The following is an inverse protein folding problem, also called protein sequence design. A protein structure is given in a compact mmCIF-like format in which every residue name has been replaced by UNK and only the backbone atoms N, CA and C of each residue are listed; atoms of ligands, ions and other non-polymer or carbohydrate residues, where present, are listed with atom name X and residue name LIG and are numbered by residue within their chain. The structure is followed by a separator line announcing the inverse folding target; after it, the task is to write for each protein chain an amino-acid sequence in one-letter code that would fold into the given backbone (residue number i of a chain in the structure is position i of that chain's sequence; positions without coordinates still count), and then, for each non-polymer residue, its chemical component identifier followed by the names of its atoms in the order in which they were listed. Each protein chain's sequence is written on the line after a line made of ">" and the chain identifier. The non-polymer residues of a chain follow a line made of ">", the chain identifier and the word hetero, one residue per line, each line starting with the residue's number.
data_IF_963716139313
#
_entry.id   IF_963716139313
#
_cell.length_a   1.000
_cell.length_b   1.000
_cell.length_c   1.000
_cell.angle_alpha   90.00
_cell.angle_beta   90.00
_cell.angle_gamma   90.00
#
_symmetry.space_group_name_H-M   'P 1'
#
loop_
_entity.id
_entity.type
_entity.pdbx_description
1 polymer ?
#
# COMPACT_ATOMS: atom_id res chain seq x y z
N UNK A 1 16.18 -6.23 30.20
CA UNK A 1 15.48 -6.37 29.21
C UNK A 1 15.37 -4.65 28.45
N UNK A 2 15.24 -4.54 27.51
CA UNK A 2 15.54 -2.87 26.51
C UNK A 2 13.56 -2.81 27.31
N UNK A 3 13.16 -1.52 27.68
CA UNK A 3 11.82 -1.20 27.57
C UNK A 3 11.12 -1.57 26.16
N UNK A 4 9.98 -1.91 26.09
CA UNK A 4 9.29 -1.83 24.82
C UNK A 4 8.87 -0.63 24.40
N UNK A 5 8.96 -0.24 22.83
CA UNK A 5 8.45 1.02 22.55
C UNK A 5 7.50 0.88 22.71
N UNK A 6 6.67 2.29 23.36
CA UNK A 6 5.65 3.10 22.90
C UNK A 6 5.28 2.93 21.36
N UNK A 7 4.07 2.23 21.29
CA UNK A 7 3.55 2.58 19.42
C UNK A 7 2.86 3.39 19.67
N UNK A 8 1.99 4.75 18.62
CA UNK A 8 0.98 5.57 18.59
C UNK A 8 0.52 4.76 17.06
N UNK A 9 -0.48 4.21 17.07
CA UNK A 9 -0.96 3.96 15.83
C UNK A 9 -2.11 5.09 15.18
N UNK A 10 -1.93 5.47 14.16
CA UNK A 10 -2.68 6.72 13.45
C UNK A 10 -3.27 6.01 11.94
N UNK A 11 -4.03 5.79 11.51
CA UNK A 11 -5.29 5.79 10.80
C UNK A 11 -4.91 6.93 9.96
N UNK A 12 -4.32 6.88 8.79
CA UNK A 12 -4.30 7.54 7.86
C UNK A 12 -5.33 7.36 6.28
N UNK A 13 -6.20 8.42 6.40
CA UNK A 13 -6.82 7.75 4.85
C UNK A 13 -6.32 8.66 3.55
N UNK A 14 -6.52 8.37 2.54
CA UNK A 14 -5.95 8.57 1.57
C UNK A 14 -6.15 10.33 0.82
N UNK A 15 -5.10 10.97 1.22
CA UNK A 15 -5.86 12.54 1.20
C UNK A 15 -6.61 12.43 0.08
N UNK A 16 -6.68 12.06 -0.94
CA UNK A 16 -7.50 12.45 -1.85
C UNK A 16 -9.27 11.70 -2.04
N UNK A 17 -9.09 10.96 -0.93
CA UNK A 17 -10.31 10.55 -0.52
C UNK A 17 -11.11 11.32 0.69
N UNK A 18 -10.32 12.30 1.07
CA UNK A 18 -10.50 13.57 2.36
C UNK A 18 -11.19 14.76 1.49
N UNK A 19 -11.97 15.86 2.44
CA UNK A 19 -11.90 16.94 2.39
C UNK A 19 -11.16 17.82 2.62
N UNK A 20 -9.91 17.51 3.70
CA UNK A 20 -8.60 18.19 3.28
C UNK A 20 -7.56 17.46 2.99
N UNK A 21 -7.01 17.55 1.72
CA UNK A 21 -5.94 16.94 1.24
C UNK A 21 -4.42 17.36 1.86
N UNK A 22 -4.48 17.82 2.49
CA UNK A 22 -2.71 17.93 3.00
C UNK A 22 -2.91 17.33 4.03
N UNK A 23 -3.67 16.28 4.74
CA UNK A 23 -3.54 15.77 6.13
C UNK A 23 -2.88 14.51 5.53
N UNK A 24 -1.33 14.03 5.77
CA UNK A 24 -1.12 12.91 5.88
C UNK A 24 -0.07 12.58 6.61
N UNK A 25 0.69 11.46 6.64
CA UNK A 25 1.88 11.14 7.78
C UNK A 25 2.79 12.04 7.80
N UNK A 26 3.68 12.88 6.38
CA UNK A 26 4.49 13.72 6.27
C UNK A 26 3.97 14.73 7.72
N UNK A 27 3.15 15.27 8.03
CA UNK A 27 3.20 15.60 9.31
C UNK A 27 4.07 15.12 10.56
N UNK A 28 3.50 13.93 10.90
CA UNK A 28 4.31 13.03 12.29
C UNK A 28 5.89 13.28 11.51
N UNK A 29 6.27 13.38 10.74
CA UNK A 29 7.98 13.16 10.07
C UNK A 29 8.45 14.36 10.11
N UNK A 30 7.75 15.61 9.65
CA UNK A 30 8.17 17.11 9.95
C UNK A 30 8.02 17.82 11.29
N UNK A 31 7.40 17.06 12.63
CA UNK A 31 7.35 17.35 13.61
C UNK A 31 8.14 16.19 14.79
N UNK A 32 9.14 15.82 13.80
CA UNK A 32 10.35 15.07 14.35
C UNK A 32 9.99 14.01 14.89
N UNK A 33 9.26 12.91 14.31
CA UNK A 33 8.78 11.61 14.51
C UNK A 33 9.22 10.65 13.84
N UNK A 34 10.46 9.78 14.60
CA UNK A 34 9.84 8.53 13.07
C UNK A 34 8.74 7.83 13.14
N UNK A 35 8.65 7.39 12.09
CA UNK A 35 7.73 6.76 11.42
C UNK A 35 7.71 5.22 10.72
N UNK A 36 6.58 4.46 10.81
CA UNK A 36 6.39 3.29 10.15
C UNK A 36 5.25 3.48 9.12
N UNK A 37 5.08 3.22 8.06
CA UNK A 37 4.11 3.03 7.32
C UNK A 37 3.34 2.01 6.95
N UNK A 38 2.21 1.18 7.04
CA UNK A 38 2.04 0.05 7.09
C UNK A 38 0.77 0.40 5.99
N UNK A 39 0.83 -0.45 4.77
CA UNK A 39 0.37 -0.59 3.48
C UNK A 39 -0.14 -1.63 3.38
N UNK A 40 -2.09 -1.21 2.65
CA UNK A 40 -2.81 -2.74 2.65
C UNK A 40 -2.99 -2.37 0.70
N UNK A 41 -3.23 -3.36 0.08
CA UNK A 41 -3.89 -3.48 -0.93
C UNK A 41 -3.31 -2.25 -2.11
N UNK A 42 -4.46 -1.59 -2.35
CA UNK A 42 -4.30 -0.42 -3.59
C UNK A 42 -3.20 0.67 -2.39
N UNK A 43 -2.88 0.62 -1.38
CA UNK A 43 -2.50 1.33 -0.85
C UNK A 43 -0.82 1.09 -0.49
N UNK A 44 -0.21 0.22 -1.21
CA UNK A 44 1.08 -0.42 -1.75
C UNK A 44 1.46 0.72 -3.00
N UNK A 45 0.60 0.51 -3.73
CA UNK A 45 1.14 1.69 -4.87
C UNK A 45 1.18 3.10 -4.09
N UNK A 46 -0.20 3.28 -3.76
CA UNK A 46 0.71 5.21 -2.81
C UNK A 46 1.52 5.26 -2.06
N UNK A 47 1.37 4.33 -0.71
CA UNK A 47 2.43 4.48 0.31
C UNK A 47 3.80 4.44 0.37
N UNK A 48 4.01 3.31 -1.20
CA UNK A 48 5.67 3.65 -1.61
C UNK A 48 5.84 4.74 -2.24
N UNK A 49 5.13 5.49 -3.09
CA UNK A 49 5.77 6.83 -3.36
C UNK A 49 5.81 8.17 -2.30
N UNK A 50 4.40 7.75 -1.26
CA UNK A 50 4.25 8.99 -0.54
C UNK A 50 5.58 9.07 0.26
N UNK A 51 6.47 7.74 0.54
CA UNK A 51 7.41 8.27 1.26
C UNK A 51 8.76 8.70 0.87
N UNK A 52 8.82 8.96 -0.41
CA UNK A 52 9.88 9.88 -1.39
C UNK A 52 10.09 10.91 -0.40
N UNK A 53 11.72 11.23 -0.58
CA UNK A 53 12.31 12.36 0.48
C UNK A 53 11.82 12.42 2.49
N UNK A 54 11.47 11.19 2.57
CA UNK A 54 10.70 11.31 4.17
C UNK A 54 11.54 10.21 4.69
N UNK A 55 12.53 9.56 3.99
CA UNK A 55 13.45 8.75 4.71
C UNK A 55 14.76 9.15 4.99
N UNK A 56 15.59 8.03 6.02
CA UNK A 56 17.12 8.60 6.13
C UNK A 56 17.58 9.20 5.22
N UNK A 57 18.38 10.39 5.08
CA UNK A 57 19.18 10.64 4.23
C UNK A 57 20.79 9.60 4.13
N UNK A 58 21.01 9.16 2.53
CA UNK A 58 22.38 8.83 2.48
C UNK A 58 23.23 9.85 2.17
N UNK A 59 24.37 9.82 3.70
CA UNK A 59 25.24 10.50 3.75
C UNK A 59 25.14 10.54 5.65
N UNK A 60 26.87 11.48 5.83
CA UNK A 60 27.13 11.45 7.46
C UNK A 60 25.76 12.60 8.16
N UNK A 61 25.30 11.97 9.11
CA UNK A 61 24.25 12.58 9.85
C UNK A 61 24.19 14.01 10.60
N UNK A 62 23.14 14.79 9.19
CA UNK A 62 22.94 15.78 9.96
C UNK A 62 22.56 16.23 10.85
N UNK A 63 23.17 16.96 11.82
CA UNK A 63 23.04 16.87 13.04
C UNK A 63 21.83 17.28 13.73
N UNK A 64 21.39 17.85 12.94
CA UNK A 64 19.81 18.45 13.02
C UNK A 64 18.68 17.93 12.10
N UNK A 65 18.45 16.72 11.74
CA UNK A 65 17.36 16.15 11.12
C UNK A 65 16.93 14.94 12.03
N UNK A 66 15.58 15.60 12.38
CA UNK A 66 15.00 14.20 13.31
C UNK A 66 13.60 13.85 12.50
N UNK A 67 13.00 12.93 12.73
CA UNK A 67 11.90 12.17 12.05
C UNK A 67 12.07 11.58 11.00
N UNK A 68 11.90 10.65 10.25
CA UNK A 68 12.20 9.91 9.51
C UNK A 68 10.89 8.68 9.25
N UNK A 69 10.60 8.38 7.74
CA UNK A 69 10.17 7.19 7.97
C UNK A 69 11.23 6.02 8.08
N UNK A 70 11.19 5.27 8.71
CA UNK A 70 12.58 3.78 9.26
C UNK A 70 11.93 2.34 8.92
N UNK A 71 10.62 2.80 8.58
CA UNK A 71 9.95 1.37 7.80
C UNK A 71 8.78 1.18 6.81
N UNK A 72 8.25 0.38 6.34
CA UNK A 72 7.48 0.19 5.52
C UNK A 72 6.84 -1.47 6.08
N UNK A 73 5.88 -1.30 6.03
CA UNK A 73 4.62 -2.99 6.14
C UNK A 73 3.78 -3.07 5.55
N UNK A 74 4.39 -4.11 4.10
CA UNK A 74 3.83 -4.01 3.18
C UNK A 74 2.46 -5.17 3.16
N UNK A 75 1.55 -4.99 3.04
CA UNK A 75 -0.08 -6.13 2.86
C UNK A 75 -0.28 -6.50 2.10
N UNK A 76 -1.07 -7.84 1.52
CA UNK A 76 -1.97 -8.15 0.69
C UNK A 76 -1.40 -7.54 -0.13
N UNK A 77 -0.30 -6.78 -1.23
CA UNK A 77 -0.14 -6.30 -2.12
C UNK A 77 1.71 -6.39 -3.13
N UNK A 78 1.64 -5.80 -3.55
CA UNK A 78 3.10 -6.15 -4.34
C UNK A 78 4.07 -5.03 -4.58
N UNK A 79 4.96 -5.09 -5.54
CA UNK A 79 6.00 -3.78 -5.90
C UNK A 79 5.57 -4.33 -7.38
N UNK A 80 5.75 -2.68 -7.81
CA UNK A 80 5.02 -2.55 -9.86
C UNK A 80 5.90 -2.04 -10.19
N UNK A 81 6.66 -2.21 -11.30
CA UNK A 81 7.73 -0.98 -11.53
C UNK A 81 7.91 -0.20 -11.54
N UNK A 82 8.83 0.85 -11.46
CA UNK A 82 8.58 2.23 -11.20
C UNK A 82 7.89 3.33 -12.49
N UNK A 83 7.26 3.73 -12.46
CA UNK A 83 6.28 4.60 -13.80
C UNK A 83 5.54 3.75 -14.28
N UNK A 84 4.96 2.82 -13.71
CA UNK A 84 3.99 1.68 -14.01
C UNK A 84 2.42 1.81 -13.24
N UNK A 85 1.77 2.23 -14.59
CA UNK A 85 0.27 2.18 -13.67
C UNK A 85 -0.23 0.41 -12.92
N UNK A 86 -1.34 0.88 -12.37
CA UNK A 86 -1.14 -0.50 -11.55
C UNK A 86 -2.13 -1.31 -12.36
N UNK A 87 -2.46 -1.28 -13.54
CA UNK A 87 -3.75 -1.74 -14.08
C UNK A 87 -2.21 -2.46 -15.34
N UNK A 88 -1.37 -1.75 -15.65
CA UNK A 88 -0.40 -2.10 -16.75
C UNK A 88 0.30 -3.07 -16.35
N UNK A 89 0.73 -3.39 -14.69
CA UNK A 89 1.32 -4.51 -14.07
C UNK A 89 0.73 -5.80 -13.93
N UNK A 90 -0.77 -5.65 -14.47
CA UNK A 90 -1.13 -6.76 -14.19
C UNK A 90 -1.95 -7.02 -16.12
N UNK A 91 -0.89 -7.07 -16.35
CA UNK A 91 -1.27 -6.67 -18.20
C UNK A 91 -2.33 -5.63 -19.17
N UNK A 92 -2.40 -4.91 -18.25
CA UNK A 92 -3.67 -4.07 -18.83
C UNK A 92 -4.85 -4.39 -19.05
N UNK A 93 -5.32 -5.26 -18.31
CA UNK A 93 -6.48 -5.43 -18.06
C UNK A 93 -7.06 -5.82 -16.47
N UNK A 94 -8.35 -5.39 -16.38
CA UNK A 94 -8.70 -5.96 -14.53
C UNK A 94 -8.62 -7.74 -15.18
N UNK A 95 -8.32 -8.56 -13.64
CA UNK A 95 -8.80 -9.27 -13.12
C UNK A 95 -10.31 -9.58 -13.44
N UNK A 96 -11.04 -10.76 -13.48
CA UNK A 96 -12.32 -11.28 -14.12
C UNK A 96 -12.96 -11.38 -12.61
N UNK A 97 -12.95 -10.11 -11.79
CA UNK A 97 -13.93 -10.04 -10.53
C UNK A 97 -14.01 -8.63 -10.16
N UNK A 98 -13.68 -7.97 -11.37
CA UNK A 98 -13.86 -6.20 -11.66
C UNK A 98 -13.99 -5.54 -12.80
N UNK A 99 -14.58 -4.77 -13.29
CA UNK A 99 -14.70 -3.90 -14.63
C UNK A 99 -14.36 -3.22 -14.58
N UNK A 100 -13.82 -2.15 -15.59
CA UNK A 100 -13.76 -0.79 -16.04
C UNK A 100 -15.48 -0.13 -16.73
N UNK A 101 -15.53 0.50 -15.65
CA UNK A 101 -16.48 1.68 -16.23
C UNK A 101 -16.23 3.21 -16.43
N UNK A 102 -15.69 3.15 -17.72
CA UNK A 102 -15.48 4.25 -18.12
C UNK A 102 -16.15 5.66 -18.59
N UNK A 103 -17.27 5.16 -18.16
CA UNK A 103 -18.91 6.20 -18.44
C UNK A 103 -18.05 7.07 -17.04
N UNK A 104 -18.21 6.21 -15.89
CA UNK A 104 -18.40 7.10 -14.49
C UNK A 104 -16.97 7.14 -14.10
N UNK A 105 -15.77 7.05 -14.91
CA UNK A 105 -14.78 6.64 -14.34
C UNK A 105 -13.91 6.30 -13.43
N UNK A 106 -15.05 4.80 -13.11
CA UNK A 106 -14.63 3.99 -12.17
C UNK A 106 -14.33 2.48 -11.49
N UNK A 107 -13.43 1.91 -11.44
CA UNK A 107 -13.54 0.08 -11.48
C UNK A 107 -13.65 -0.36 -10.64
N UNK A 108 -14.99 -1.25 -10.80
CA UNK A 108 -16.16 -1.73 -10.32
C UNK A 108 -16.04 -3.13 -9.89
N UNK A 109 -15.82 -3.61 -8.37
CA UNK A 109 -15.70 -5.23 -8.22
C UNK A 109 -17.18 -6.21 -8.48
N UNK A 110 -16.90 -6.53 -9.43
CA UNK A 110 -18.14 -7.31 -9.73
C UNK A 110 -18.83 -8.50 -9.73
N UNK A 111 -18.22 -9.06 -8.51
CA UNK A 111 -18.49 -10.55 -7.73
C UNK A 111 -19.08 -9.80 -6.49
N UNK A 112 -19.56 -11.12 -5.51
CA UNK A 112 -20.07 -10.39 -3.96
C UNK A 112 -18.62 -10.57 -3.43
N UNK A 113 -18.65 -8.93 -3.06
CA UNK A 113 -17.60 -8.70 -1.86
C UNK A 113 -17.45 -9.18 -0.34
N UNK A 114 -18.30 -9.69 -0.02
CA UNK A 114 -18.10 -11.00 1.65
C UNK A 114 -17.67 -11.78 0.99
N UNK A 115 -18.03 -12.25 0.10
CA UNK A 115 -17.07 -13.66 -0.19
C UNK A 115 -15.62 -13.64 -1.29
N UNK A 116 -15.30 -12.41 -2.05
CA UNK A 116 -14.12 -11.39 -2.01
C UNK A 116 -13.47 -12.02 -0.87
N UNK A 117 -13.39 -11.32 0.20
CA UNK A 117 -12.33 -10.32 1.00
C UNK A 117 -12.91 -10.72 2.17
N UNK A 118 -13.95 -11.08 3.14
CA UNK A 118 -14.74 -11.43 4.30
C UNK A 118 -15.24 -12.86 4.47
N UNK A 119 -15.20 -13.89 3.56
CA UNK A 119 -15.29 -15.20 3.64
C UNK A 119 -15.39 -16.11 5.05
N UNK A 120 -14.48 -15.60 5.51
CA UNK A 120 -14.19 -16.01 6.91
C UNK A 120 -14.48 -15.59 8.03
N UNK A 121 -15.07 -14.24 7.75
CA UNK A 121 -16.03 -13.88 9.11
C UNK A 121 -17.26 -14.77 9.04
N UNK A 122 -17.90 -14.31 10.56
CA UNK A 122 -19.44 -14.98 10.34
C UNK A 122 -20.59 -14.03 9.39
N UNK A 123 -21.32 -14.73 9.14
CA UNK A 123 -22.26 -13.90 8.17
C UNK A 123 -22.28 -12.72 8.01
N UNK A 124 -23.10 -12.61 9.42
CA UNK A 124 -23.66 -11.20 9.75
C UNK A 124 -22.56 -10.04 9.87
N UNK A 125 -21.52 -10.55 10.16
CA UNK A 125 -19.85 -9.51 10.05
C UNK A 125 -19.59 -9.51 8.83
N UNK A 126 -19.55 -10.32 8.38
CA UNK A 126 -19.35 -10.52 6.76
C UNK A 126 -20.12 -9.77 5.86
N UNK A 127 -21.51 -9.85 6.18
CA UNK A 127 -22.39 -9.34 5.34
C UNK A 127 -22.31 -7.78 5.40
N UNK A 128 -22.21 -7.40 6.89
CA UNK A 128 -21.75 -6.19 7.08
C UNK A 128 -20.47 -5.05 6.81
N UNK A 129 -19.21 -6.13 6.52
CA UNK A 129 -18.22 -5.37 5.80
C UNK A 129 -18.13 -5.59 4.98
N UNK A 130 -18.86 -6.74 3.95
CA UNK A 130 -19.07 -6.84 2.38
C UNK A 130 -19.52 -5.33 1.92
N UNK A 131 -20.67 -4.99 2.72
CA UNK A 131 -20.93 -3.94 2.72
C UNK A 131 -20.73 -2.32 1.96
N UNK A 132 -19.46 -2.25 2.61
CA UNK A 132 -19.08 -1.29 2.86
C UNK A 132 -17.95 -0.54 1.48
N UNK A 133 -17.21 -1.31 1.04
CA UNK A 133 -16.27 -0.70 0.13
C UNK A 133 -17.21 -0.93 -1.44
N UNK A 134 -16.65 0.63 -1.55
CA UNK A 134 -17.04 1.33 -2.95
C UNK A 134 -16.76 1.06 -3.78
N UNK A 135 -16.98 1.55 -4.71
CA UNK A 135 -16.33 1.93 -6.12
C UNK A 135 -14.83 2.65 -6.29
N UNK A 136 -13.67 1.97 -7.12
CA UNK A 136 -12.42 2.33 -6.85
C UNK A 136 -12.52 3.88 -7.81
N UNK A 137 -11.60 4.98 -7.44
CA UNK A 137 -11.45 5.57 -9.07
C UNK A 137 -11.00 4.85 -10.42
N UNK A 138 -11.09 4.41 -11.40
CA UNK A 138 -10.27 4.07 -12.77
C UNK A 138 -8.79 4.95 -12.86
N UNK A 139 -8.75 6.18 -12.77
CA UNK A 139 -7.52 7.31 -12.97
C UNK A 139 -6.37 6.68 -11.84
N UNK A 140 -6.93 6.02 -10.79
CA UNK A 140 -6.02 5.56 -9.75
C UNK A 140 -5.01 4.29 -10.14
N UNK A 141 -5.84 3.79 -10.70
CA UNK A 141 -5.30 2.12 -11.15
C UNK A 141 -4.36 2.42 -12.88
N UNK A 142 -4.68 3.76 -13.35
CA UNK A 142 -4.08 3.76 -15.07
C UNK A 142 -2.88 4.66 -14.46
N UNK A 143 -2.84 5.86 -13.84
CA UNK A 143 -2.09 6.86 -13.96
C UNK A 143 -0.49 6.15 -12.87
N UNK A 144 0.41 6.08 -13.62
CA UNK A 144 1.59 5.43 -13.40
C UNK A 144 2.94 6.66 -13.25
N UNK A 145 2.31 7.75 -13.25
CA UNK A 145 3.22 8.72 -13.16
C UNK A 145 4.25 9.16 -12.03
N UNK A 146 3.89 8.55 -10.78
CA UNK A 146 4.21 8.81 -9.67
C UNK A 146 4.45 7.10 -8.62
N UNK A 147 4.28 6.59 -9.43
CA UNK A 147 4.12 4.96 -9.39
C UNK A 147 5.70 4.89 -8.97
N UNK A 148 6.12 4.37 -7.51
CA UNK A 148 7.64 3.96 -7.26
C UNK A 148 7.68 2.44 -7.08
N UNK A 149 8.45 1.60 -7.50
CA UNK A 149 8.35 0.11 -7.06
C UNK A 149 8.72 -0.50 -5.86
N UNK A 150 9.59 0.11 -5.18
CA UNK A 150 10.39 -0.22 -4.31
C UNK A 150 10.57 1.20 -3.05
N UNK A 151 10.74 1.33 -1.85
CA UNK A 151 11.00 2.01 -1.06
C UNK A 151 12.22 2.18 -1.43
N UNK A 152 13.48 1.59 -1.97
CA UNK A 152 15.01 1.84 -2.49
C UNK A 152 14.80 3.15 -3.88
N UNK A 153 13.81 2.70 -4.67
CA UNK A 153 13.15 3.21 -5.66
C UNK A 153 13.25 5.12 -4.94
N UNK A 154 12.54 5.27 -4.30
CA UNK A 154 11.98 6.25 -3.52
C UNK A 154 13.37 7.12 -2.59
N UNK A 155 14.55 6.40 -2.72
CA UNK A 155 16.20 6.36 -2.04
C UNK A 155 16.13 6.01 -1.07
N UNK A 156 15.50 5.60 -0.17
CA UNK A 156 15.84 4.41 1.42
C UNK A 156 16.80 3.22 1.04
N UNK A 157 16.92 3.21 2.30
CA UNK A 157 18.15 2.26 2.42
C UNK A 157 17.47 1.39 3.00
N UNK A 158 17.11 -0.20 2.52
CA UNK A 158 16.00 -1.06 2.55
C UNK A 158 16.47 -2.63 2.90
N UNK A 159 16.08 -2.78 4.26
CA UNK A 159 16.28 -3.99 5.05
C UNK A 159 14.56 -4.83 4.48
N UNK A 160 14.76 -6.03 3.73
CA UNK A 160 13.50 -6.87 3.33
C UNK A 160 13.35 -7.81 4.33
N UNK A 161 11.91 -7.97 4.78
CA UNK A 161 11.85 -9.13 5.67
C UNK A 161 10.59 -9.70 4.59
N UNK A 162 10.54 -11.10 4.84
CA UNK A 162 9.10 -11.65 4.39
C UNK A 162 8.44 -12.52 5.71
N UNK A 163 7.21 -12.15 5.36
CA UNK A 163 6.40 -13.20 6.41
C UNK A 163 5.37 -13.88 5.49
N UNK A 164 5.73 -15.00 5.72
CA UNK A 164 4.80 -16.35 5.57
C UNK A 164 3.34 -16.29 6.18
N UNK A 165 2.24 -15.64 4.71
CA UNK A 165 0.76 -15.25 5.54
C UNK A 165 -0.02 -15.52 4.56
N UNK A 166 -1.36 -16.51 4.45
CA UNK A 166 -1.92 -17.16 4.78
C UNK A 166 -3.26 -16.66 3.65
N UNK A 167 -2.68 -15.27 2.98
CA UNK A 167 -4.47 -14.54 2.78
C UNK A 167 -4.21 -14.55 1.13
N UNK A 168 -5.62 -14.44 0.66
CA UNK A 168 -6.56 -14.96 -0.48
C UNK A 168 -5.49 -14.83 -1.97
N UNK A 169 -6.14 -15.26 -2.72
CA UNK A 169 -5.70 -16.11 -3.96
C UNK A 169 -5.43 -14.57 -5.02
N UNK A 170 -5.58 -13.04 -4.80
CA UNK A 170 -5.23 -12.12 -5.51
C UNK A 170 -3.92 -12.03 -6.46
N UNK A 171 -2.58 -12.85 -5.88
CA UNK A 171 -1.36 -12.63 -6.04
C UNK A 171 -0.44 -14.25 -5.90
N UNK A 172 -1.42 -15.56 -5.83
CA UNK A 172 -0.89 -16.71 -5.79
C UNK A 172 -0.87 -17.14 -7.07
N UNK A 173 -1.23 -16.43 -8.04
CA UNK A 173 -1.49 -17.19 -9.42
C UNK A 173 -0.52 -16.11 -10.47
N UNK A 174 0.87 -15.66 -10.57
CA UNK A 174 1.51 -15.31 -10.91
C UNK A 174 2.04 -13.23 -10.49
N UNK A 175 3.16 -13.07 -10.83
CA UNK A 175 4.28 -13.11 -11.89
C UNK A 175 5.49 -13.36 -10.61
N UNK A 176 5.40 -13.47 -9.19
CA UNK A 176 7.01 -13.34 -8.54
C UNK A 176 6.91 -14.73 -8.54
N UNK A 177 7.79 -15.57 -9.30
CA UNK A 177 8.71 -16.88 -8.73
C UNK A 177 9.14 -16.64 -7.33
N UNK A 178 8.77 -17.65 -6.64
CA UNK A 178 9.29 -17.78 -4.94
C UNK A 178 11.23 -17.64 -5.22
N UNK A 179 11.70 -16.62 -5.03
CA UNK A 179 13.06 -16.41 -4.47
C UNK A 179 13.58 -17.72 -3.55
N UNK A 180 13.51 -18.61 -3.84
CA UNK A 180 14.18 -19.57 -2.66
C UNK A 180 15.51 -18.92 -2.26
N UNK A 181 15.49 -18.56 -1.21
CA UNK A 181 16.82 -17.83 -0.22
C UNK A 181 17.40 -18.99 0.19
N UNK A 182 18.49 -19.61 -0.40
CA UNK A 182 18.79 -20.52 0.70
C UNK A 182 20.17 -19.79 1.44
N UNK A 183 19.82 -19.88 2.89
CA UNK A 183 20.47 -19.59 3.89
C UNK A 183 22.35 -20.34 4.19
#
# INVERSE_FOLDING_TARGET
>A
MSPKPTLRCIAVELPTTQSNRAANFSNDVRAGRDVVVVVHSYGGAVGLSGIRGLTRPKGPPEASSSGHVIGIVVMATGFMPTGVGFLEGFGGKPPPIWKLDEERGLAVITVDQRELLYHDLPKEEGDDWGSKPGDQSLQAFTDGTNAYAMAKDAGADVTVRGIDSSHSPMLSNGVAKPAKLHL
#
